data_IF_364224646741
#
_entry.id   IF_364224646741
#
_cell.length_a   1.000
_cell.length_b   1.000
_cell.length_c   1.000
_cell.angle_alpha   90.00
_cell.angle_beta   90.00
_cell.angle_gamma   90.00
#
_symmetry.space_group_name_H-M   'P 1'
#
loop_
_entity.id
_entity.type
_entity.pdbx_description
1 polymer ?
#
# COMPACT_ATOMS: atom_id res chain seq x y z
N UNK A 1 17.72 -9.26 0.33
CA UNK A 1 15.95 -8.76 -0.28
C UNK A 1 15.38 -10.24 0.31
N UNK A 2 14.19 -9.97 1.48
CA UNK A 2 13.62 -10.74 2.33
C UNK A 2 12.56 -11.32 1.26
N UNK A 3 11.74 -12.57 1.17
CA UNK A 3 10.90 -13.20 0.00
C UNK A 3 9.89 -13.69 1.47
N UNK A 4 8.43 -13.50 1.49
CA UNK A 4 7.79 -14.44 1.87
C UNK A 4 6.59 -14.99 1.18
N UNK A 5 6.82 -15.94 0.90
CA UNK A 5 5.20 -16.37 0.26
C UNK A 5 4.10 -17.05 1.16
N UNK A 6 3.35 -16.22 1.48
CA UNK A 6 1.82 -17.07 1.96
C UNK A 6 0.67 -17.70 0.96
N UNK A 7 0.05 -18.08 1.67
CA UNK A 7 -0.63 -19.16 1.23
C UNK A 7 -2.02 -18.44 1.43
N UNK A 8 -3.39 -17.72 1.35
CA UNK A 8 -4.10 -16.99 1.40
C UNK A 8 -5.17 -18.55 1.78
N UNK A 9 -6.14 -18.87 2.88
CA UNK A 9 -7.16 -20.05 2.97
C UNK A 9 -8.03 -20.12 1.67
N UNK A 10 -8.33 -21.65 1.35
CA UNK A 10 -8.99 -22.20 0.55
C UNK A 10 -8.49 -21.58 -1.19
N UNK A 11 -7.46 -22.60 -1.44
CA UNK A 11 -6.90 -22.74 -2.70
C UNK A 11 -7.08 -21.76 -4.39
N UNK A 12 -7.22 -20.46 -3.59
CA UNK A 12 -7.19 -19.57 -5.37
C UNK A 12 -6.28 -18.46 -5.94
N UNK A 13 -5.48 -18.60 -4.72
CA UNK A 13 -4.34 -17.53 -5.14
C UNK A 13 -2.81 -18.10 -4.24
N UNK A 14 -1.58 -18.25 -5.20
CA UNK A 14 -0.71 -17.91 -3.81
C UNK A 14 -0.44 -16.44 -4.11
N UNK A 15 0.38 -15.66 -2.47
CA UNK A 15 1.05 -14.50 -2.57
C UNK A 15 2.72 -14.60 -2.37
N UNK A 16 3.12 -13.89 -3.46
CA UNK A 16 4.80 -13.58 -2.74
C UNK A 16 4.86 -12.03 -2.52
N UNK A 17 4.98 -11.85 -0.89
CA UNK A 17 5.82 -10.18 -1.15
C UNK A 17 7.14 -10.73 -0.87
N UNK A 18 7.68 -9.42 -1.31
CA UNK A 18 9.03 -9.21 -1.33
C UNK A 18 9.37 -7.71 -0.75
N UNK A 19 10.13 -7.63 0.00
CA UNK A 19 10.61 -6.32 0.42
C UNK A 19 10.19 -6.37 2.24
N UNK A 20 9.04 -7.24 2.81
CA UNK A 20 8.88 -7.48 4.16
C UNK A 20 10.63 -7.80 4.73
N UNK A 21 10.90 -6.33 5.16
CA UNK A 21 12.51 -6.98 6.11
C UNK A 21 11.98 -7.56 7.56
N UNK A 22 13.40 -8.12 8.08
CA UNK A 22 12.82 -8.27 9.70
C UNK A 22 12.95 -7.25 10.82
N UNK A 23 11.90 -7.76 11.56
CA UNK A 23 11.68 -6.45 12.51
C UNK A 23 12.64 -5.53 12.32
N UNK A 24 13.94 -5.12 12.73
CA UNK A 24 15.10 -4.76 12.82
C UNK A 24 15.61 -4.13 11.79
N UNK A 25 14.98 -4.41 10.09
CA UNK A 25 15.61 -3.60 8.82
C UNK A 25 14.16 -3.69 8.07
N UNK A 26 13.26 -3.03 8.24
CA UNK A 26 12.20 -2.78 7.20
C UNK A 26 13.12 -2.39 5.98
N UNK A 27 12.78 -3.08 4.60
CA UNK A 27 12.97 -2.00 3.60
C UNK A 27 12.07 -1.14 3.29
N UNK A 28 12.07 -0.10 2.88
CA UNK A 28 10.89 1.06 3.01
C UNK A 28 9.87 0.23 1.80
N UNK A 29 10.89 -0.29 0.81
CA UNK A 29 9.86 -0.43 -0.31
C UNK A 29 9.14 -2.30 -0.16
N UNK A 30 8.27 -2.77 -0.69
CA UNK A 30 7.36 -3.50 -0.72
C UNK A 30 6.94 -4.13 -2.47
N UNK A 31 7.32 -5.01 -2.63
CA UNK A 31 6.41 -5.53 -3.89
C UNK A 31 5.61 -7.24 -3.36
N UNK A 32 4.63 -6.60 -4.15
CA UNK A 32 3.19 -7.77 -3.61
C UNK A 32 2.47 -8.80 -4.76
N UNK A 33 2.45 -9.78 -5.05
CA UNK A 33 2.45 -10.55 -6.03
C UNK A 33 1.48 -11.26 -6.14
N UNK A 34 0.56 -10.97 -6.65
CA UNK A 34 -0.77 -12.38 -6.39
C UNK A 34 -1.14 -12.87 -7.38
N UNK A 35 -1.09 -14.43 -7.14
CA UNK A 35 -0.64 -15.43 -8.70
C UNK A 35 -2.04 -16.52 -8.53
N UNK A 36 -3.18 -16.06 -9.34
CA UNK A 36 -4.34 -17.42 -9.09
C UNK A 36 -3.86 -18.67 -9.61
N UNK A 37 -4.78 -19.39 -8.76
CA UNK A 37 -4.56 -21.04 -9.11
C UNK A 37 -6.03 -21.48 -9.20
N UNK A 38 -5.97 -22.51 -9.75
CA UNK A 38 -4.96 -23.00 -11.28
C UNK A 38 -4.69 -21.65 -12.07
N UNK A 39 -3.71 -22.25 -12.77
CA UNK A 39 -2.98 -20.64 -14.01
C UNK A 39 -3.58 -20.57 -15.16
N UNK A 40 -5.16 -21.03 -14.97
CA UNK A 40 -6.21 -20.62 -15.51
C UNK A 40 -6.95 -19.55 -14.85
N UNK A 41 -7.12 -19.02 -14.01
CA UNK A 41 -7.69 -18.26 -13.13
C UNK A 41 -7.60 -16.66 -13.54
N UNK A 42 -6.81 -15.77 -14.33
CA UNK A 42 -6.75 -14.67 -14.64
C UNK A 42 -4.72 -14.19 -14.82
N UNK A 43 -4.58 -13.09 -15.77
CA UNK A 43 -3.50 -12.18 -14.90
C UNK A 43 -3.26 -12.44 -13.30
N UNK A 44 -2.01 -12.42 -13.33
CA UNK A 44 -1.53 -12.13 -11.93
C UNK A 44 -1.35 -10.64 -11.27
N UNK A 45 -1.56 -10.50 -10.21
CA UNK A 45 -2.14 -8.84 -9.65
C UNK A 45 -0.49 -8.69 -8.64
N UNK A 46 -0.14 -6.98 -9.48
CA UNK A 46 1.11 -6.68 -8.94
C UNK A 46 0.44 -5.35 -8.04
N UNK A 47 1.20 -5.22 -6.60
CA UNK A 47 1.24 -3.84 -5.67
C UNK A 47 2.79 -3.67 -5.53
N UNK A 48 2.88 -2.67 -5.95
CA UNK A 48 4.13 -1.60 -5.12
C UNK A 48 3.80 -1.09 -4.15
N UNK A 49 4.39 -0.73 -2.80
CA UNK A 49 4.03 -0.53 -1.89
C UNK A 49 5.88 0.49 -1.12
N UNK A 50 4.98 1.63 -0.89
CA UNK A 50 6.63 2.58 0.14
C UNK A 50 5.67 2.33 1.22
N UNK A 51 6.41 2.16 2.23
CA UNK A 51 6.56 2.50 3.94
C UNK A 51 7.68 3.57 4.53
N UNK A 52 7.54 4.40 4.83
CA UNK A 52 8.74 5.18 5.85
C UNK A 52 8.12 5.88 6.97
N UNK A 53 8.31 5.14 8.30
CA UNK A 53 8.31 6.13 9.53
C UNK A 53 9.45 7.13 9.46
N UNK A 54 8.69 8.32 10.22
CA UNK A 54 9.77 9.37 10.71
C UNK A 54 9.12 9.71 11.87
N UNK A 55 9.81 10.47 12.38
CA UNK A 55 9.13 10.47 14.21
C UNK A 55 8.41 11.12 14.24
N UNK A 56 7.18 11.15 14.59
CA UNK A 56 6.01 11.65 14.82
C UNK A 56 5.31 11.46 13.37
N UNK A 57 5.49 10.86 12.44
CA UNK A 57 4.84 10.82 11.00
C UNK A 57 5.30 9.18 10.64
N UNK A 58 4.20 9.21 9.58
CA UNK A 58 4.24 7.80 8.82
C UNK A 58 3.52 8.57 7.67
N UNK A 59 4.70 8.30 6.37
CA UNK A 59 4.51 7.94 4.93
C UNK A 59 3.84 6.99 4.47
N UNK A 60 3.42 6.76 3.62
CA UNK A 60 2.88 5.36 3.20
C UNK A 60 2.48 5.60 1.41
N UNK A 61 2.89 4.65 0.59
CA UNK A 61 2.31 4.93 -1.06
C UNK A 61 1.98 3.48 -1.26
N UNK A 62 1.08 3.54 -2.07
CA UNK A 62 0.84 2.17 -2.60
C UNK A 62 0.40 2.18 -4.31
N UNK A 63 0.73 1.24 -5.15
CA UNK A 63 0.23 1.75 -6.97
C UNK A 63 -0.06 0.32 -6.94
N UNK A 64 -1.14 0.45 -7.20
CA UNK A 64 -1.40 -1.29 -7.99
C UNK A 64 -1.89 -0.89 -9.51
N UNK A 65 -1.27 -1.55 -10.67
CA UNK A 65 -1.45 -1.34 -11.74
C UNK A 65 -2.60 -2.07 -12.15
N UNK A 66 -3.11 -3.60 -11.79
CA UNK A 66 -4.43 -4.24 -11.94
C UNK A 66 -5.37 -3.67 -11.21
N UNK A 67 -5.46 -2.73 -10.32
CA UNK A 67 -6.31 -1.88 -9.55
C UNK A 67 -6.58 -0.60 -10.52
N UNK A 68 -5.68 -0.15 -11.31
CA UNK A 68 -5.20 1.35 -11.90
C UNK A 68 -5.91 2.16 -10.88
N UNK A 69 -5.06 1.88 -10.08
CA UNK A 69 -5.27 3.24 -9.01
C UNK A 69 -3.76 3.61 -7.85
N UNK A 70 -3.11 4.62 -7.74
CA UNK A 70 -2.49 4.63 -6.74
C UNK A 70 -3.18 5.81 -5.41
N UNK A 71 -2.23 5.06 -4.47
CA UNK A 71 -3.10 5.77 -2.97
C UNK A 71 -1.51 5.86 -2.44
N UNK A 72 -1.68 7.63 -1.81
CA UNK A 72 -0.50 7.99 -1.03
C UNK A 72 -1.35 8.33 0.67
N UNK A 73 -0.64 7.62 1.56
CA UNK A 73 -1.62 7.50 3.15
C UNK A 73 -0.25 8.70 4.13
N UNK A 74 -0.85 9.48 4.43
CA UNK A 74 0.15 10.50 5.18
C UNK A 74 -0.15 10.33 6.88
N UNK A 75 -0.06 10.21 7.68
CA UNK A 75 -0.05 10.54 8.95
C UNK A 75 0.63 11.17 9.63
N UNK A 76 0.46 12.27 10.71
CA UNK A 76 0.97 13.01 11.78
C UNK A 76 0.36 13.24 12.79
N UNK A 77 1.05 13.08 13.63
CA UNK A 77 0.80 13.16 15.17
C UNK A 77 1.13 14.50 15.99
N UNK A 78 1.70 15.23 15.35
CA UNK A 78 2.50 16.56 15.91
C UNK A 78 1.66 17.72 15.51
N UNK A 79 0.93 18.02 14.51
CA UNK A 79 -0.07 18.62 14.38
C UNK A 79 -0.39 19.35 15.58
N UNK A 80 -1.19 17.55 16.08
CA UNK A 80 -2.21 18.65 17.66
C UNK A 80 -2.03 17.76 18.41
N UNK A 81 -2.18 18.03 19.92
CA UNK A 81 -1.49 17.02 21.07
C UNK A 81 -3.23 16.44 20.91
N UNK A 82 -2.97 14.86 21.27
CA UNK A 82 -4.23 14.45 21.57
C UNK A 82 -4.88 13.64 20.26
N UNK A 83 -4.32 14.08 19.44
CA UNK A 83 -4.99 14.00 17.86
C UNK A 83 -4.55 13.35 16.67
N UNK A 84 -4.63 13.00 16.27
CA UNK A 84 -3.66 11.85 14.67
C UNK A 84 -4.47 12.46 14.02
N UNK A 85 -4.02 13.27 12.82
CA UNK A 85 -4.09 13.78 11.54
C UNK A 85 -3.79 12.27 10.47
N UNK A 86 -5.13 11.97 9.42
CA UNK A 86 -4.94 11.07 8.33
C UNK A 86 -5.25 11.69 7.09
N UNK A 87 -4.16 12.43 6.06
CA UNK A 87 -4.58 12.42 5.00
C UNK A 87 -4.29 10.98 3.48
N UNK A 88 -5.27 11.03 3.15
CA UNK A 88 -5.55 9.76 1.89
C UNK A 88 -5.20 10.43 0.64
N UNK A 89 -4.61 10.20 -0.31
CA UNK A 89 -4.63 10.65 -1.65
C UNK A 89 -4.99 9.60 -2.56
N UNK A 90 -5.83 9.60 -3.28
CA UNK A 90 -6.21 8.74 -4.27
C UNK A 90 -6.64 8.66 -5.69
N UNK A 91 -5.64 8.71 -6.50
CA UNK A 91 -5.11 8.71 -7.89
C UNK A 91 -5.41 7.98 -8.77
N UNK A 92 -6.99 7.83 -9.44
CA UNK A 92 -7.10 7.10 -10.19
C UNK A 92 -5.71 7.43 -11.42
N UNK A 93 -5.53 6.26 -12.41
CA UNK A 93 -4.72 6.30 -13.85
C UNK A 93 -5.19 5.27 -14.67
N UNK A 94 -5.52 5.82 -15.87
CA UNK A 94 -6.30 4.83 -17.11
C UNK A 94 -5.49 5.57 -18.21
N UNK A 95 -4.80 4.72 -18.49
CA UNK A 95 -3.55 4.76 -19.71
C UNK A 95 -2.64 6.02 -19.41
N UNK A 96 -1.84 6.30 -20.46
CA UNK A 96 -0.45 7.25 -20.55
C UNK A 96 -1.03 8.61 -19.88
N UNK A 97 -2.48 9.00 -19.15
CA UNK A 97 -3.02 10.24 -19.29
C UNK A 97 -3.63 10.44 -17.86
N UNK A 98 -2.79 11.82 -17.33
CA UNK A 98 -3.56 11.81 -16.26
C UNK A 98 -4.79 12.58 -16.02
N UNK A 99 -5.53 12.48 -16.46
CA UNK A 99 -6.81 13.17 -16.51
C UNK A 99 -7.70 12.92 -15.79
N UNK A 100 -7.61 12.28 -14.81
CA UNK A 100 -8.21 12.06 -13.80
C UNK A 100 -7.85 12.68 -12.42
N UNK A 101 -9.07 14.15 -11.66
CA UNK A 101 -9.15 14.54 -10.58
C UNK A 101 -8.69 13.13 -8.98
N UNK A 102 -7.38 13.92 -8.69
CA UNK A 102 -7.40 13.34 -7.78
C UNK A 102 -8.44 13.26 -6.49
N UNK A 103 -8.84 12.00 -5.73
CA UNK A 103 -9.09 12.26 -4.78
C UNK A 103 -8.66 12.38 -2.88
N UNK A 104 -8.72 13.68 -2.51
CA UNK A 104 -7.91 14.09 -1.21
C UNK A 104 -9.19 13.56 -0.17
N UNK A 105 -8.81 12.63 0.73
CA UNK A 105 -9.55 12.67 2.24
C UNK A 105 -9.07 13.07 3.30
N UNK A 106 -9.09 14.06 4.31
CA UNK A 106 -8.30 14.34 5.46
C UNK A 106 -9.19 13.71 6.74
N UNK A 107 -8.54 12.79 7.39
CA UNK A 107 -9.50 12.47 8.86
C UNK A 107 -8.37 13.08 9.99
N UNK A 108 -9.01 13.09 10.87
CA UNK A 108 -8.90 13.72 12.47
C UNK A 108 -9.36 12.73 13.04
N UNK A 109 -8.50 12.25 14.06
CA UNK A 109 -8.99 11.07 14.88
C UNK A 109 -8.38 11.49 16.40
N UNK A 110 -9.21 11.40 17.56
CA UNK A 110 -8.42 11.89 18.95
C UNK A 110 -8.41 10.39 19.90
N UNK A 111 -7.55 9.88 20.54
CA UNK A 111 -7.10 9.30 21.87
C UNK A 111 -7.44 9.70 22.68
N UNK A 112 -8.86 9.77 23.26
CA UNK A 112 -9.29 10.36 24.83
C UNK A 112 -8.50 9.30 25.95
#
# INVERSE_FOLDING_TARGET
VNVQPQWLRSGKAARLTIGSGSVRKRCPVSLQIDCPLPLNGGPPSYELGFRRTLPGRTLRAKVSPTGRRAFVYYTDARVEPGAQWTAKLAMPFMSDKLDHVPELTMQRSWSW
#
